data_IF_665255795074
#
_entry.id   IF_665255795074
#
_cell.length_a   1.000
_cell.length_b   1.000
_cell.length_c   1.000
_cell.angle_alpha   90.00
_cell.angle_beta   90.00
_cell.angle_gamma   90.00
#
_symmetry.space_group_name_H-M   'P 1'
#
loop_
_entity.id
_entity.type
_entity.pdbx_description
1 polymer ?
#
# COMPACT_ATOMS: atom_id res chain seq x y z
N UNK A 1 -7.16 -9.22 -15.70
CA UNK A 1 -7.43 -8.54 -14.35
C UNK A 1 -6.42 -8.39 -13.97
N UNK A 2 -6.00 -6.64 -13.55
CA UNK A 2 -4.81 -6.43 -12.50
C UNK A 2 -4.87 -6.32 -11.40
N UNK A 3 -4.49 -6.79 -10.38
CA UNK A 3 -4.64 -6.57 -9.08
C UNK A 3 -4.21 -5.15 -8.64
N UNK A 4 -4.44 -3.86 -8.09
CA UNK A 4 -3.81 -2.96 -8.08
C UNK A 4 -3.95 -2.85 -6.32
N UNK A 5 -4.10 -3.95 -5.47
CA UNK A 5 -3.56 -4.00 -4.19
C UNK A 5 -3.69 -5.65 -3.87
N UNK A 6 -2.41 -6.35 -3.24
CA UNK A 6 -2.09 -7.73 -2.84
C UNK A 6 -1.59 -7.10 -1.71
N UNK A 7 -2.57 -8.32 -0.56
CA UNK A 7 -1.44 -8.37 0.83
C UNK A 7 -1.68 -9.96 1.17
N UNK A 8 -0.46 -10.24 1.53
CA UNK A 8 0.10 -11.51 1.93
C UNK A 8 0.34 -11.48 3.28
N UNK A 9 -0.10 -12.24 4.33
CA UNK A 9 0.47 -12.67 5.62
C UNK A 9 0.27 -13.65 6.43
N UNK A 10 1.08 -14.25 7.25
CA UNK A 10 0.89 -15.09 7.71
C UNK A 10 0.76 -15.18 9.38
N UNK A 11 0.23 -13.88 9.58
CA UNK A 11 0.28 -12.99 10.97
C UNK A 11 1.00 -12.49 11.62
N UNK A 12 2.16 -13.05 11.49
CA UNK A 12 3.45 -12.55 11.99
C UNK A 12 4.27 -11.23 11.09
N UNK A 13 4.29 -11.30 9.69
CA UNK A 13 4.64 -10.68 8.62
C UNK A 13 4.00 -10.34 7.73
N UNK A 14 4.06 -9.46 6.70
CA UNK A 14 3.36 -8.92 5.36
C UNK A 14 3.60 -8.28 4.63
N UNK A 15 3.33 -9.03 3.62
CA UNK A 15 4.13 -8.45 1.74
C UNK A 15 2.76 -7.47 1.79
N UNK A 16 2.89 -6.42 1.00
CA UNK A 16 2.01 -5.35 0.36
C UNK A 16 2.57 -4.89 -1.20
N UNK A 17 1.40 -5.30 -2.05
CA UNK A 17 2.00 -5.01 -3.16
C UNK A 17 1.02 -3.86 -3.76
N UNK A 18 1.58 -2.69 -4.37
CA UNK A 18 0.77 -1.79 -5.04
C UNK A 18 0.94 -1.73 -6.53
N UNK A 19 -0.45 -2.22 -7.05
CA UNK A 19 -0.02 -2.21 -9.07
C UNK A 19 0.98 -2.88 -9.42
N UNK A 20 1.59 -4.17 -8.41
CA UNK A 20 1.96 -5.04 -8.90
C UNK A 20 3.39 -5.20 -8.20
N UNK A 21 3.82 -3.47 -7.56
CA UNK A 21 5.42 -3.46 -6.92
C UNK A 21 5.01 -3.97 -5.30
N UNK A 22 6.38 -4.73 -4.89
CA UNK A 22 6.59 -4.32 -3.39
C UNK A 22 6.81 -3.23 -2.47
N UNK A 23 5.89 -3.07 -1.68
CA UNK A 23 6.47 -1.62 -0.97
C UNK A 23 6.67 -1.83 0.20
N UNK A 24 7.21 -0.97 1.09
CA UNK A 24 7.32 -1.05 2.26
C UNK A 24 6.70 0.13 3.07
N UNK A 25 4.97 -1.00 3.15
CA UNK A 25 3.79 0.04 3.72
C UNK A 25 3.90 0.17 5.15
N UNK A 26 3.67 1.78 5.24
CA UNK A 26 4.07 2.20 6.98
C UNK A 26 2.08 2.06 7.74
N UNK A 27 1.32 2.83 6.74
CA UNK A 27 0.12 2.71 7.07
C UNK A 27 -0.90 2.01 6.03
N UNK A 28 -1.73 1.48 6.33
CA UNK A 28 -3.29 1.28 5.85
C UNK A 28 -4.02 1.51 5.93
N UNK A 29 -5.51 1.60 5.75
CA UNK A 29 -7.04 1.23 6.13
C UNK A 29 -7.10 0.93 4.40
N UNK A 30 -8.25 -0.49 5.51
CA UNK A 30 -9.12 -1.19 4.11
C UNK A 30 -9.81 -1.55 4.19
N UNK A 31 -10.96 -0.51 3.49
CA UNK A 31 -12.79 -0.62 4.61
C UNK A 31 -13.31 -1.73 3.12
N UNK A 32 -13.69 -2.76 3.53
CA UNK A 32 -14.60 -3.47 2.40
C UNK A 32 -16.10 -3.47 2.85
N UNK A 33 -16.91 -3.42 1.87
CA UNK A 33 -18.07 -3.42 2.08
C UNK A 33 -19.19 -4.41 1.26
N UNK A 34 -19.43 -5.65 1.64
CA UNK A 34 -19.92 -6.77 0.56
C UNK A 34 -21.51 -6.49 0.50
N UNK A 35 -22.00 -7.09 -0.35
CA UNK A 35 -23.54 -6.69 -1.09
C UNK A 35 -23.96 -8.22 -1.72
N UNK A 36 -25.24 -8.21 -0.95
CA UNK A 36 -25.90 -9.16 -2.04
C UNK A 36 -25.95 -8.94 -3.38
N UNK A 37 -25.82 -9.72 -4.27
CA UNK A 37 -25.88 -9.45 -5.60
C UNK A 37 -25.56 -8.12 -6.35
N UNK A 38 -24.68 -7.36 -5.24
CA UNK A 38 -24.29 -6.10 -6.13
C UNK A 38 -22.54 -6.47 -5.94
N UNK A 39 -21.74 -5.51 -6.45
CA UNK A 39 -20.70 -5.14 -6.48
C UNK A 39 -20.21 -4.91 -4.99
N UNK A 40 -19.57 -5.40 -4.46
CA UNK A 40 -18.48 -4.52 -3.36
C UNK A 40 -17.94 -3.31 -2.75
N UNK A 41 -18.31 -2.38 -1.90
CA UNK A 41 -17.21 -1.58 -2.10
C UNK A 41 -15.99 -1.53 -1.27
N UNK A 42 -15.33 -1.09 -2.07
CA UNK A 42 -13.52 -1.06 -1.52
C UNK A 42 -13.41 0.04 -1.42
N UNK A 43 -12.59 0.65 -0.36
CA UNK A 43 -11.97 1.66 -0.35
C UNK A 43 -10.50 1.29 0.34
N UNK A 44 -8.85 1.87 -0.13
CA UNK A 44 -7.69 1.67 0.19
C UNK A 44 -7.09 3.22 0.57
N UNK A 45 -6.64 3.48 1.42
CA UNK A 45 -6.13 4.49 1.94
C UNK A 45 -4.39 3.81 2.15
N UNK A 46 -3.29 3.99 1.44
CA UNK A 46 -2.20 3.49 1.80
C UNK A 46 -0.85 4.04 1.39
N UNK A 47 -0.19 4.01 2.62
CA UNK A 47 0.73 5.14 2.41
C UNK A 47 2.50 4.09 2.66
N UNK A 48 3.70 4.25 2.34
CA UNK A 48 4.89 3.73 2.47
C UNK A 48 5.97 4.59 2.04
N UNK A 49 7.04 3.86 2.60
CA UNK A 49 8.19 4.63 1.95
C UNK A 49 8.62 4.89 0.39
N UNK A 50 8.80 5.71 0.65
CA UNK A 50 9.93 5.85 -0.94
C UNK A 50 11.03 4.86 -1.12
N UNK A 51 11.62 4.86 -2.51
CA UNK A 51 12.78 3.85 -2.13
C UNK A 51 13.67 3.94 -3.27
N UNK A 52 14.48 4.30 -3.38
CA UNK A 52 15.32 4.64 -4.84
C UNK A 52 15.61 3.32 -5.73
N UNK A 53 16.74 3.35 -6.76
CA UNK A 53 16.80 2.12 -7.49
C UNK A 53 17.43 1.00 -6.86
N UNK A 54 18.09 1.13 -6.17
CA UNK A 54 18.84 -0.20 -5.21
C UNK A 54 17.68 -0.82 -4.61
N UNK A 55 16.36 -0.17 -3.81
CA UNK A 55 15.43 -0.58 -2.42
C UNK A 55 15.51 -0.17 -1.63
N UNK A 56 16.35 1.12 -1.58
CA UNK A 56 17.20 1.81 0.11
C UNK A 56 16.23 3.24 0.00
N UNK A 57 15.18 3.18 1.19
CA UNK A 57 14.32 4.59 1.72
C UNK A 57 15.53 5.55 1.08
N UNK A 58 14.42 7.05 0.54
CA UNK A 58 14.73 8.07 1.07
C UNK A 58 14.73 9.26 1.73
N UNK A 59 15.53 9.42 2.05
CA UNK A 59 15.28 10.73 3.14
C UNK A 59 14.84 12.19 2.79
N UNK A 60 14.82 13.02 2.97
CA UNK A 60 14.52 14.42 3.05
C UNK A 60 15.91 15.32 2.54
N UNK A 61 16.00 16.81 2.51
CA UNK A 61 16.88 16.95 2.16
C UNK A 61 17.65 17.27 3.40
N UNK A 62 17.26 17.21 4.75
CA UNK A 62 17.93 17.43 6.01
C UNK A 62 18.20 16.15 6.44
N UNK A 63 17.73 14.96 5.81
CA UNK A 63 18.20 13.84 6.21
C UNK A 63 17.75 13.21 7.54
N UNK A 64 16.15 14.17 7.97
CA UNK A 64 15.92 13.78 9.13
C UNK A 64 14.85 13.37 9.25
N UNK A 65 13.73 12.98 7.98
CA UNK A 65 12.97 11.94 7.86
C UNK A 65 13.10 11.20 6.50
N UNK A 66 12.00 10.12 6.69
CA UNK A 66 12.04 9.45 5.48
C UNK A 66 11.21 9.90 4.46
N UNK A 67 10.96 9.82 3.14
CA UNK A 67 9.98 10.68 2.31
C UNK A 67 8.75 9.20 2.20
N UNK A 68 7.81 9.29 2.10
CA UNK A 68 6.64 8.51 2.00
C UNK A 68 6.10 8.70 0.58
N UNK A 69 5.06 8.08 0.43
CA UNK A 69 4.00 8.21 -0.96
C UNK A 69 3.14 7.33 -0.87
N UNK A 70 1.93 7.71 -1.23
CA UNK A 70 0.65 7.01 -0.91
C UNK A 70 0.29 6.57 -1.88
N UNK A 71 -1.31 5.98 -1.80
CA UNK A 71 -2.31 6.05 -2.49
C UNK A 71 -3.74 5.80 -2.30
N UNK A 72 -4.78 6.44 -2.72
CA UNK A 72 -6.10 6.25 -2.68
C UNK A 72 -6.71 5.66 -3.36
N UNK A 73 -7.34 4.84 -3.04
CA UNK A 73 -8.43 3.88 -4.44
C UNK A 73 -9.66 3.68 -3.36
N UNK A 74 -10.57 3.97 -4.77
CA UNK A 74 -12.26 3.78 -4.31
C UNK A 74 -12.89 3.18 -5.30
N UNK A 75 -13.38 2.16 -4.97
CA UNK A 75 -14.16 1.26 -5.96
C UNK A 75 -15.34 1.11 -5.92
#
# INVERSE_FOLDING_TARGET
>A
MKERVKIITDGEKAEVYIDGKKVQCTDMELHFIGHVNEKPMITVDAQWYKEDENGNVILNNDKTEVLTDGIKINC
#
